data_IF_100723920907
#
_entry.id   IF_100723920907
#
_cell.length_a   1.000
_cell.length_b   1.000
_cell.length_c   1.000
_cell.angle_alpha   90.00
_cell.angle_beta   90.00
_cell.angle_gamma   90.00
#
_symmetry.space_group_name_H-M   'P 1'
#
loop_
_entity.id
_entity.type
_entity.pdbx_description
1 polymer ?
#
# COMPACT_ATOMS: atom_id res chain seq x y z
N UNK A 1 -14.18 2.53 -16.73
CA UNK A 1 -12.71 2.33 -15.56
C UNK A 1 -11.72 1.25 -16.45
N UNK A 2 -12.35 0.16 -15.88
CA UNK A 2 -11.70 -1.55 -16.77
C UNK A 2 -10.84 -1.13 -17.98
N UNK A 3 -11.43 -0.39 -18.99
CA UNK A 3 -10.67 -0.44 -20.34
C UNK A 3 -9.58 0.50 -20.16
N UNK A 4 -9.43 1.63 -19.41
CA UNK A 4 -8.54 2.14 -18.89
C UNK A 4 -7.03 1.55 -18.33
N UNK A 5 -7.41 0.74 -17.13
CA UNK A 5 -6.75 -0.10 -16.45
C UNK A 5 -6.26 -1.42 -17.44
N UNK A 6 -6.73 -1.81 -18.13
CA UNK A 6 -6.19 -2.70 -19.10
C UNK A 6 -5.51 -2.57 -20.02
N UNK A 7 -5.11 -0.79 -20.40
CA UNK A 7 -4.35 -0.42 -21.34
C UNK A 7 -2.86 0.12 -20.42
N UNK A 8 -3.43 0.37 -19.10
CA UNK A 8 -2.47 1.23 -17.96
C UNK A 8 -1.58 0.09 -17.35
N UNK A 9 -2.40 -0.54 -17.01
CA UNK A 9 -1.55 -1.61 -15.61
C UNK A 9 -0.41 -2.58 -16.59
N UNK A 10 -0.55 -2.81 -17.67
CA UNK A 10 0.76 -3.47 -18.50
C UNK A 10 2.12 -2.79 -18.57
N UNK A 11 1.51 -1.36 -18.64
CA UNK A 11 2.88 -0.52 -18.56
C UNK A 11 3.28 -0.58 -17.29
N UNK A 12 2.32 -0.19 -16.26
CA UNK A 12 3.21 0.12 -15.43
C UNK A 12 3.56 -1.25 -14.41
N UNK A 13 3.06 -2.61 -14.66
CA UNK A 13 4.03 -3.39 -14.41
C UNK A 13 4.97 -3.44 -15.04
N UNK A 14 5.64 -3.22 -15.85
CA UNK A 14 6.51 -3.36 -17.08
C UNK A 14 7.68 -2.35 -16.32
N UNK A 15 7.10 -0.62 -15.73
CA UNK A 15 8.31 -0.15 -15.50
C UNK A 15 8.48 -0.33 -13.61
N UNK A 16 7.33 -1.47 -12.56
CA UNK A 16 7.81 -1.97 -11.38
C UNK A 16 8.69 -2.55 -11.76
N UNK A 17 8.68 -3.89 -12.48
CA UNK A 17 10.29 -5.13 -13.06
C UNK A 17 11.02 -4.22 -13.10
N UNK A 18 11.11 -3.11 -13.79
CA UNK A 18 12.48 -2.54 -14.77
C UNK A 18 13.05 -2.06 -13.09
N UNK A 19 12.30 -1.28 -12.65
CA UNK A 19 12.54 -0.26 -11.33
C UNK A 19 13.29 -1.81 -10.09
N UNK A 20 12.54 -2.85 -9.73
CA UNK A 20 13.28 -3.65 -9.01
C UNK A 20 14.29 -4.58 -9.57
N UNK A 21 14.56 -4.83 -11.19
CA UNK A 21 15.44 -5.47 -11.54
C UNK A 21 16.68 -3.95 -11.38
N UNK A 22 17.00 -3.23 -11.38
CA UNK A 22 17.76 -2.11 -11.04
C UNK A 22 18.08 -1.79 -9.59
N UNK A 23 17.12 -2.26 -9.04
CA UNK A 23 17.28 -2.48 -7.10
C UNK A 23 18.54 -3.69 -7.36
N UNK A 24 17.59 -4.90 -7.66
CA UNK A 24 18.69 -6.09 -7.47
C UNK A 24 20.15 -5.86 -7.82
N UNK A 25 20.17 -4.83 -9.00
CA UNK A 25 21.77 -4.77 -9.96
C UNK A 25 22.75 -3.78 -9.38
N UNK A 26 21.94 -3.18 -7.86
CA UNK A 26 22.91 -2.46 -7.42
C UNK A 26 22.82 -2.78 -6.12
N UNK A 27 22.45 -3.96 -5.60
CA UNK A 27 22.18 -4.51 -4.16
C UNK A 27 21.60 -3.68 -3.34
N UNK A 28 20.61 -3.13 -3.48
CA UNK A 28 20.05 -1.96 -2.43
C UNK A 28 18.83 -3.62 -1.69
N UNK A 29 19.34 -2.92 -0.24
CA UNK A 29 18.69 -3.87 0.26
C UNK A 29 17.09 -4.16 0.51
N UNK A 30 16.65 -2.87 0.29
CA UNK A 30 14.98 -3.15 0.15
C UNK A 30 15.13 -2.37 -1.04
N UNK A 31 13.41 -1.99 -1.88
CA UNK A 31 12.86 -1.61 -2.68
C UNK A 31 11.81 -1.55 -2.43
N UNK A 32 10.57 -0.47 -2.45
CA UNK A 32 9.62 -0.66 -1.67
C UNK A 32 8.45 0.42 -3.24
N UNK A 33 7.16 -1.24 -3.61
CA UNK A 33 6.81 -0.17 -4.52
C UNK A 33 5.16 -0.03 -3.80
N UNK A 34 4.85 1.66 -4.22
CA UNK A 34 3.97 2.13 -3.67
C UNK A 34 2.24 1.90 -4.88
N UNK A 35 0.99 1.06 -4.24
CA UNK A 35 0.15 0.94 -5.31
C UNK A 35 -1.03 0.49 -4.31
N UNK A 36 -2.30 1.55 -5.34
CA UNK A 36 -3.00 1.28 -4.61
C UNK A 36 -4.36 0.00 -4.50
N UNK A 37 -4.24 -0.51 -5.52
CA UNK A 37 -4.89 -1.64 -5.99
C UNK A 37 -4.17 -3.03 -5.87
N UNK A 38 -3.41 -2.99 -4.68
CA UNK A 38 -2.19 -4.47 -5.11
C UNK A 38 -2.69 -5.67 -4.90
N UNK A 39 -4.20 -5.21 -3.85
CA UNK A 39 -5.09 -6.88 -4.14
C UNK A 39 -5.83 -7.24 -4.69
N UNK A 40 -6.77 -6.17 -5.37
CA UNK A 40 -7.98 -6.12 -6.44
C UNK A 40 -6.82 -6.91 -7.81
N UNK A 41 -5.63 -6.25 -7.90
CA UNK A 41 -4.87 -6.79 -9.12
C UNK A 41 -4.47 -7.90 -9.46
N UNK A 42 -4.13 -9.39 -7.83
CA UNK A 42 -3.44 -10.06 -7.34
C UNK A 42 -1.49 -9.69 -8.10
N UNK A 43 -1.74 -8.39 -7.99
CA UNK A 43 0.20 -8.17 -8.02
C UNK A 43 0.83 -8.20 -6.51
N UNK A 44 0.30 -8.37 -5.66
CA UNK A 44 0.64 -8.25 -4.36
C UNK A 44 1.75 -10.28 -4.29
N UNK A 45 1.20 -11.09 -5.17
CA UNK A 45 2.51 -12.24 -5.34
C UNK A 45 3.40 -11.96 -6.22
N UNK A 46 3.79 -10.83 -6.67
CA UNK A 46 5.07 -10.64 -7.05
C UNK A 46 5.92 -9.57 -5.49
N UNK A 47 5.61 -9.85 -4.97
CA UNK A 47 6.37 -8.94 -4.26
C UNK A 47 6.58 -10.23 -2.93
N UNK A 48 7.97 -9.54 -2.37
CA UNK A 48 8.32 -10.65 -1.05
C UNK A 48 7.26 -10.40 0.06
N UNK A 49 6.88 -9.43 0.67
CA UNK A 49 6.19 -8.90 1.49
C UNK A 49 5.29 -8.07 1.12
N UNK A 50 3.91 -8.12 1.73
CA UNK A 50 3.04 -6.38 1.50
C UNK A 50 3.34 -5.94 3.30
N UNK A 51 2.96 -4.61 2.54
CA UNK A 51 3.02 -3.75 4.02
C UNK A 51 1.39 -2.58 3.82
N UNK A 52 0.53 -2.89 4.82
CA UNK A 52 -0.48 -2.17 5.01
C UNK A 52 -0.53 -0.46 5.81
N UNK A 53 -1.27 0.42 5.33
CA UNK A 53 -1.00 1.28 5.71
C UNK A 53 -2.95 1.46 6.41
N UNK A 54 -3.23 1.33 7.91
CA UNK A 54 -4.35 0.79 8.38
C UNK A 54 -4.63 1.99 8.79
N UNK A 55 -6.07 2.51 8.87
CA UNK A 55 -7.01 3.06 10.13
C UNK A 55 -8.02 2.82 9.94
N UNK A 56 -8.84 3.06 11.08
CA UNK A 56 -10.44 2.09 11.25
C UNK A 56 -10.96 3.16 10.18
N UNK A 57 -12.45 2.38 9.64
CA UNK A 57 -13.04 3.10 8.48
C UNK A 57 -13.84 4.14 8.76
N UNK A 58 -13.98 5.07 9.83
CA UNK A 58 -14.49 6.15 10.01
C UNK A 58 -13.63 7.38 10.04
N UNK A 59 -12.35 6.92 10.64
CA UNK A 59 -10.87 7.67 10.61
C UNK A 59 -10.23 7.90 8.99
N UNK A 60 -10.85 6.49 7.89
CA UNK A 60 -10.67 7.00 6.92
C UNK A 60 -11.86 7.95 6.33
N UNK A 61 -13.06 7.69 6.43
CA UNK A 61 -13.75 8.26 6.01
C UNK A 61 -13.68 9.95 6.28
N UNK A 62 -13.47 10.20 7.06
CA UNK A 62 -13.77 11.81 7.74
C UNK A 62 -12.18 12.65 7.00
N UNK A 63 -11.53 11.58 6.67
CA UNK A 63 -10.25 11.79 6.16
C UNK A 63 -10.30 12.37 5.00
N UNK A 64 -10.66 11.42 4.21
CA UNK A 64 -11.09 11.45 3.06
C UNK A 64 -11.62 12.70 2.80
N UNK A 65 -13.06 12.77 3.05
CA UNK A 65 -14.04 14.26 3.58
C UNK A 65 -13.12 15.50 3.35
N UNK A 66 -12.17 15.62 4.36
CA UNK A 66 -11.32 16.68 4.58
C UNK A 66 -10.48 16.77 3.70
N UNK A 67 -9.61 15.86 3.24
CA UNK A 67 -8.56 16.27 2.73
C UNK A 67 -9.02 16.72 0.65
N UNK A 68 -10.38 16.06 0.77
CA UNK A 68 -10.99 16.26 -0.77
C UNK A 68 -11.71 16.82 -0.96
N UNK A 69 -12.29 17.19 -0.10
CA UNK A 69 -13.48 18.19 -0.07
C UNK A 69 -14.75 17.46 -0.85
N UNK A 70 -14.45 16.16 -0.53
CA UNK A 70 -15.95 15.26 -0.47
C UNK A 70 -17.46 15.16 0.45
N UNK A 71 -18.30 14.75 -0.47
CA UNK A 71 -19.57 14.75 0.39
C UNK A 71 -19.37 13.40 0.83
N UNK A 72 -20.15 12.95 2.27
CA UNK A 72 -20.56 11.40 2.93
C UNK A 72 -20.42 10.50 1.92
N UNK A 73 -21.18 10.86 0.70
CA UNK A 73 -21.85 9.60 0.08
C UNK A 73 -20.43 9.36 -1.01
N UNK A 74 -19.84 10.19 -1.74
CA UNK A 74 -18.61 10.48 -2.50
C UNK A 74 -17.37 9.42 -1.82
N UNK A 75 -17.49 10.26 -0.44
CA UNK A 75 -16.21 9.20 0.12
C UNK A 75 -16.75 8.18 0.63
N UNK A 76 -17.58 7.40 0.79
CA UNK A 76 -18.30 6.28 1.26
C UNK A 76 -17.85 5.70 -0.26
N UNK A 77 -18.29 5.70 -1.31
CA UNK A 77 -18.25 5.16 -3.18
C UNK A 77 -16.87 4.93 -2.85
N UNK A 78 -15.86 5.64 -2.70
CA UNK A 78 -14.58 5.57 -2.82
C UNK A 78 -13.89 4.13 -1.55
N UNK A 79 -14.18 4.41 -0.96
CA UNK A 79 -14.36 3.19 0.16
C UNK A 79 -14.16 2.36 -0.49
N UNK A 80 -16.03 1.99 -0.44
CA UNK A 80 -16.18 0.91 -1.43
C UNK A 80 -16.03 0.09 -2.86
N UNK A 81 -15.30 0.90 -3.44
CA UNK A 81 -15.02 0.47 -4.72
C UNK A 81 -13.17 0.24 -4.87
N UNK A 82 -12.91 -0.35 -3.51
CA UNK A 82 -11.70 -0.87 -3.42
C UNK A 82 -11.92 -2.12 -2.72
N UNK A 83 -11.03 -3.41 -1.86
CA UNK A 83 -11.43 -3.92 -1.24
C UNK A 83 -11.44 -3.39 0.65
N UNK A 84 -12.04 -3.69 1.28
CA UNK A 84 -12.50 -3.65 2.65
C UNK A 84 -11.16 -3.41 3.69
N UNK A 85 -10.59 -2.94 4.21
CA UNK A 85 -9.56 -2.36 4.93
C UNK A 85 -9.24 -3.03 5.98
N UNK A 86 -10.46 -4.05 7.05
CA UNK A 86 -9.88 -5.00 7.71
C UNK A 86 -9.45 -6.54 7.02
N UNK A 87 -10.12 -6.28 5.69
CA UNK A 87 -9.41 -7.70 4.51
C UNK A 87 -8.14 -7.15 4.33
N UNK A 88 -7.55 -6.13 3.86
CA UNK A 88 -6.32 -5.77 3.13
C UNK A 88 -5.80 -6.56 4.94
N UNK A 89 -6.17 -5.81 6.16
CA UNK A 89 -5.31 -5.97 7.19
C UNK A 89 -4.96 -6.80 7.44
N UNK A 90 -5.70 -8.08 7.14
CA UNK A 90 -5.97 -9.29 7.42
C UNK A 90 -5.04 -10.24 6.29
N UNK A 91 -4.77 -9.67 5.26
CA UNK A 91 -4.22 -10.58 4.13
C UNK A 91 -2.41 -9.67 4.66
N UNK A 92 -1.99 -9.09 4.80
CA UNK A 92 -1.05 -8.21 5.30
C UNK A 92 0.37 -8.91 6.19
N UNK A 93 2.10 -8.88 5.70
CA UNK A 93 2.27 -9.30 6.13
C UNK A 93 2.94 -7.95 7.30
N UNK A 94 2.62 -6.91 7.44
CA UNK A 94 3.23 -5.77 7.96
C UNK A 94 1.79 -4.52 7.66
N UNK A 95 1.47 -3.94 9.46
CA UNK A 95 0.69 -3.09 9.25
C UNK A 95 0.87 -1.88 9.78
N UNK A 96 0.98 -1.00 9.48
CA UNK A 96 0.90 0.43 9.89
C UNK A 96 -0.04 1.16 10.49
N UNK A 97 -0.75 1.15 11.53
CA UNK A 97 -1.41 1.74 12.13
C UNK A 97 -1.75 3.32 11.73
N UNK A 98 -2.32 3.88 11.05
CA UNK A 98 -2.30 5.44 10.73
C UNK A 98 -3.37 6.34 11.87
N UNK A 99 -4.14 5.28 12.19
CA UNK A 99 -5.31 6.23 12.91
C UNK A 99 -4.93 7.30 14.13
N UNK A 100 -3.58 7.21 14.70
CA UNK A 100 -3.20 8.19 15.61
C UNK A 100 -2.27 9.42 15.07
N UNK A 101 -1.62 10.32 15.69
CA UNK A 101 -0.84 11.24 14.84
C UNK A 101 0.71 10.70 14.36
N UNK A 102 0.76 11.51 13.37
CA UNK A 102 1.92 11.67 12.36
C UNK A 102 3.38 11.17 13.25
N UNK A 103 3.33 11.38 13.92
CA UNK A 103 4.65 10.71 15.01
C UNK A 103 4.46 9.39 15.16
N UNK A 104 3.28 9.14 15.51
CA UNK A 104 3.11 8.04 16.34
C UNK A 104 2.89 6.77 14.81
N UNK A 105 2.81 7.48 13.30
CA UNK A 105 2.85 6.79 12.20
C UNK A 105 4.27 6.66 11.93
N UNK A 106 5.35 7.39 12.26
CA UNK A 106 6.11 8.00 11.74
C UNK A 106 6.92 6.53 12.85
N UNK A 107 6.97 6.48 14.01
CA UNK A 107 7.35 5.71 14.41
C UNK A 107 7.13 3.76 14.49
N UNK A 108 5.63 4.06 14.55
CA UNK A 108 5.47 2.11 13.36
C UNK A 108 5.89 1.96 11.94
N UNK A 109 6.27 3.24 11.24
CA UNK A 109 6.69 3.13 9.87
C UNK A 109 8.19 2.63 10.23
N UNK A 110 9.09 2.87 11.11
CA UNK A 110 10.53 2.92 11.27
C UNK A 110 10.51 1.71 11.80
N UNK A 111 9.67 1.13 12.77
CA UNK A 111 9.59 -0.04 13.43
C UNK A 111 9.82 -1.47 12.49
N UNK A 112 8.54 -1.08 11.39
CA UNK A 112 8.35 -2.08 10.14
C UNK A 112 9.70 -2.25 9.65
N UNK A 113 10.13 -1.09 9.49
CA UNK A 113 11.32 -1.09 7.91
C UNK A 113 12.34 -1.32 8.70
N UNK A 114 13.10 -1.15 9.98
CA UNK A 114 13.96 -2.07 10.70
C UNK A 114 13.84 -3.88 11.21
N UNK A 115 12.51 -3.85 10.93
CA UNK A 115 11.91 -5.54 11.18
C UNK A 115 12.13 -5.53 9.58
N UNK A 116 12.19 -5.43 8.14
CA UNK A 116 12.22 -5.51 6.88
C UNK A 116 14.03 -5.60 6.35
N UNK A 117 15.14 -4.49 7.26
CA UNK A 117 16.15 -4.41 6.85
C UNK A 117 16.99 -5.92 7.26
N UNK A 118 16.59 -6.14 8.43
CA UNK A 118 16.87 -7.48 9.25
C UNK A 118 16.19 -8.60 8.39
N UNK A 119 14.99 -8.83 8.14
CA UNK A 119 14.66 -10.04 7.78
C UNK A 119 15.79 -10.18 5.76
N UNK A 120 15.75 -9.19 5.48
CA UNK A 120 16.43 -8.80 4.04
C UNK A 120 18.05 -9.21 4.54
N UNK A 121 18.37 -9.32 5.43
CA UNK A 121 19.86 -10.32 5.61
C UNK A 121 20.02 -11.12 6.62
N UNK A 122 19.09 -11.44 5.98
CA UNK A 122 18.78 -12.84 6.68
C UNK A 122 18.18 -13.62 5.74
N UNK A 123 17.98 -13.82 4.37
CA UNK A 123 17.42 -14.04 3.15
C UNK A 123 18.97 -14.52 2.03
#
# INVERSE_FOLDING_TARGET
RESLEAIVHPRVFEAIETFLDNARSRSVDLAVVDAALMYETASYERYDCVVVAYCPPEVQHQRLMVRDGLSPEQAQRRIDAQMPVEEKRALADYVIDTSGTMEQTQERADRVLAQLLEAAKSA
#
